data_IF_270610452437
#
_entry.id   IF_270610452437
#
_cell.length_a   1.000
_cell.length_b   1.000
_cell.length_c   1.000
_cell.angle_alpha   90.00
_cell.angle_beta   90.00
_cell.angle_gamma   90.00
#
_symmetry.space_group_name_H-M   'P 1'
#
loop_
_entity.id
_entity.type
_entity.pdbx_description
1 polymer ?
#
# COMPACT_ATOMS: atom_id res chain seq x y z
N UNK A 1 -22.53 -5.88 5.26
CA UNK A 1 -21.89 -4.90 4.16
C UNK A 1 -21.73 -3.72 4.47
N UNK A 2 -22.29 -2.77 5.03
CA UNK A 2 -21.86 -1.72 5.46
C UNK A 2 -20.38 -1.57 6.11
N UNK A 3 -20.02 -2.92 7.05
CA UNK A 3 -19.08 -2.27 8.12
C UNK A 3 -17.90 -2.59 6.78
N UNK A 4 -17.92 -3.55 5.85
CA UNK A 4 -16.80 -3.77 5.35
C UNK A 4 -16.59 -2.70 4.27
N UNK A 5 -17.57 -1.66 4.02
CA UNK A 5 -17.26 -0.61 2.93
C UNK A 5 -16.21 0.21 3.89
N UNK A 6 -16.40 0.07 5.35
CA UNK A 6 -15.45 1.45 5.73
C UNK A 6 -14.32 1.30 5.83
N UNK A 7 -14.02 -0.08 6.03
CA UNK A 7 -12.37 -0.66 5.72
C UNK A 7 -11.55 -0.20 4.51
N UNK A 8 -12.62 -0.73 3.39
CA UNK A 8 -12.45 -0.14 1.91
C UNK A 8 -12.39 1.64 1.94
N UNK A 9 -13.07 1.96 2.22
CA UNK A 9 -12.63 3.62 2.37
C UNK A 9 -11.62 4.04 2.92
N UNK A 10 -11.07 3.36 4.52
CA UNK A 10 -10.01 3.90 5.32
C UNK A 10 -9.18 3.47 4.31
N UNK A 11 -8.94 2.40 3.56
CA UNK A 11 -7.77 1.86 2.35
C UNK A 11 -7.92 3.13 1.15
N UNK A 12 -8.79 3.02 0.66
CA UNK A 12 -8.58 4.11 -0.62
C UNK A 12 -8.57 5.04 -0.23
N UNK A 13 -9.35 5.85 1.06
CA UNK A 13 -8.49 7.28 2.01
C UNK A 13 -7.37 7.59 1.67
N UNK A 14 -6.53 6.31 2.85
CA UNK A 14 -5.07 6.45 2.92
C UNK A 14 -4.45 6.67 1.34
N UNK A 15 -4.41 6.04 0.78
CA UNK A 15 -3.77 5.91 -0.75
C UNK A 15 -3.68 7.49 -1.28
N UNK A 16 -5.34 8.15 -1.40
CA UNK A 16 -5.65 9.20 -2.22
C UNK A 16 -5.02 10.57 -1.47
N UNK A 17 -4.63 10.24 0.27
CA UNK A 17 -4.36 11.31 0.83
C UNK A 17 -2.88 11.26 0.63
N UNK A 18 -2.34 10.19 0.85
CA UNK A 18 -0.37 10.18 0.30
C UNK A 18 -0.59 10.61 -0.40
N UNK A 19 -1.22 10.47 -2.06
CA UNK A 19 -1.00 10.39 -3.17
C UNK A 19 -1.08 12.07 -3.26
N UNK A 20 -1.72 12.98 -3.13
CA UNK A 20 -2.04 14.18 -3.06
C UNK A 20 -0.92 14.65 -1.89
N UNK A 21 -0.16 14.22 -1.04
CA UNK A 21 0.46 14.76 0.30
C UNK A 21 1.73 14.75 -0.47
N UNK A 22 2.34 13.59 -1.39
CA UNK A 22 3.16 13.63 -2.09
C UNK A 22 3.38 14.19 -3.19
N UNK A 23 2.02 14.05 -4.09
CA UNK A 23 2.73 15.21 -5.55
C UNK A 23 2.30 16.80 -5.03
N UNK A 24 1.81 17.36 -3.65
CA UNK A 24 1.96 18.05 -3.52
C UNK A 24 3.14 18.98 -2.80
N UNK A 25 3.68 18.29 -2.08
CA UNK A 25 5.69 18.30 -1.54
C UNK A 25 6.26 17.84 -2.83
N UNK A 26 6.28 17.39 -3.64
CA UNK A 26 7.22 16.85 -5.04
C UNK A 26 8.08 17.84 -5.39
N UNK A 27 8.97 18.70 -5.52
CA UNK A 27 9.89 18.95 -6.01
C UNK A 27 9.77 18.91 -7.71
N UNK A 28 9.88 19.97 -8.58
CA UNK A 28 9.18 19.49 -10.17
C UNK A 28 10.67 19.24 -10.38
N UNK A 29 10.87 18.48 -11.60
CA UNK A 29 11.98 17.86 -12.39
C UNK A 29 12.54 19.18 -12.90
N UNK A 30 13.71 19.62 -12.47
CA UNK A 30 14.02 21.45 -13.38
C UNK A 30 14.95 20.35 -14.16
N UNK A 31 15.22 20.87 -15.51
CA UNK A 31 16.48 20.75 -15.87
C UNK A 31 16.78 21.96 -17.13
N UNK A 32 18.06 22.26 -17.00
CA UNK A 32 18.48 23.64 -17.41
C UNK A 32 17.86 25.00 -17.24
N UNK A 33 18.35 25.86 -17.77
CA UNK A 33 18.27 27.52 -17.43
C UNK A 33 16.45 27.69 -18.29
N UNK A 34 16.04 26.72 -18.85
CA UNK A 34 14.73 26.90 -19.71
C UNK A 34 13.75 25.93 -19.24
N UNK A 35 12.52 26.81 -18.34
CA UNK A 35 11.83 26.28 -17.05
C UNK A 35 10.77 25.32 -18.34
N UNK A 36 10.79 24.51 -18.64
CA UNK A 36 10.17 23.84 -19.45
C UNK A 36 9.93 22.14 -18.62
N UNK A 37 8.68 22.39 -17.49
CA UNK A 37 8.73 21.22 -16.23
C UNK A 37 7.69 20.22 -16.61
N UNK A 38 8.31 18.94 -17.19
CA UNK A 38 7.51 18.11 -17.34
C UNK A 38 6.86 17.04 -15.81
N UNK A 39 5.31 17.37 -15.45
CA UNK A 39 5.17 16.89 -14.21
C UNK A 39 4.93 14.95 -13.72
N UNK A 40 6.31 14.87 -14.25
CA UNK A 40 6.93 13.20 -13.82
C UNK A 40 6.21 12.65 -12.87
N UNK A 41 6.71 13.55 -11.38
CA UNK A 41 6.13 12.77 -10.07
C UNK A 41 5.17 12.72 -9.86
N UNK A 42 3.97 13.46 -9.78
CA UNK A 42 2.66 13.84 -10.09
C UNK A 42 1.96 12.57 -11.05
N UNK A 43 2.98 12.45 -12.35
CA UNK A 43 2.27 11.63 -13.24
C UNK A 43 2.21 10.28 -12.47
N UNK A 44 3.36 9.83 -11.84
CA UNK A 44 3.55 8.42 -11.27
C UNK A 44 3.33 8.00 -10.33
N UNK A 45 2.73 9.31 -9.34
CA UNK A 45 2.43 9.24 -7.90
C UNK A 45 0.88 8.73 -8.04
N UNK A 46 0.40 9.45 -9.07
CA UNK A 46 -1.53 9.23 -9.47
C UNK A 46 -1.31 7.98 -10.02
N UNK A 47 -0.60 7.87 -10.98
CA UNK A 47 -0.46 5.79 -11.60
C UNK A 47 -0.32 5.23 -10.33
N UNK A 48 0.37 4.96 -9.63
CA UNK A 48 0.63 4.32 -8.72
C UNK A 48 -0.77 4.09 -7.50
N UNK A 49 -0.77 5.27 -7.42
CA UNK A 49 -2.41 5.38 -6.51
C UNK A 49 -3.24 4.65 -6.83
N UNK A 50 -3.80 4.61 -8.18
CA UNK A 50 -4.71 3.91 -9.32
C UNK A 50 -4.28 2.63 -8.80
N UNK A 51 -3.27 2.04 -9.41
CA UNK A 51 -2.58 1.01 -9.56
C UNK A 51 -3.08 0.12 -8.01
N UNK A 52 -2.60 0.89 -6.72
CA UNK A 52 -3.09 0.01 -5.42
C UNK A 52 -4.46 0.15 -5.44
N UNK A 53 -5.37 1.36 -6.22
CA UNK A 53 -6.36 1.48 -5.52
C UNK A 53 -7.45 0.10 -6.27
N UNK A 54 -6.63 -0.30 -7.57
CA UNK A 54 -7.16 -1.03 -8.43
C UNK A 54 -7.06 -2.74 -7.24
N UNK A 55 -6.14 -2.65 -7.18
CA UNK A 55 -6.09 -4.14 -6.38
C UNK A 55 -7.00 -4.03 -5.07
N UNK A 56 -7.17 -2.97 -3.78
CA UNK A 56 -8.07 -3.01 -3.26
C UNK A 56 -9.19 -3.59 -3.85
N UNK A 57 -9.44 -2.68 -4.72
CA UNK A 57 -10.98 -2.80 -5.36
C UNK A 57 -11.34 -4.07 -6.06
N UNK A 58 -10.15 -4.73 -6.64
CA UNK A 58 -10.00 -6.16 -7.04
C UNK A 58 -10.00 -7.29 -6.08
N UNK A 59 -9.76 -7.10 -4.67
CA UNK A 59 -9.87 -7.86 -3.53
C UNK A 59 -11.25 -7.65 -2.83
N UNK A 60 -11.75 -6.65 -3.54
CA UNK A 60 -13.72 -6.79 -2.90
C UNK A 60 -14.45 -7.58 -3.71
N UNK A 61 -14.00 -7.74 -5.53
CA UNK A 61 -14.37 -8.73 -5.99
C UNK A 61 -14.57 -9.69 -6.34
N UNK A 62 -13.03 -10.03 -5.76
CA UNK A 62 -12.79 -11.82 -5.85
C UNK A 62 -12.97 -12.51 -4.94
N UNK A 63 -13.25 -12.33 -3.28
CA UNK A 63 -13.41 -12.51 -2.37
C UNK A 63 -14.93 -12.81 -1.59
N UNK A 64 -15.47 -14.49 -1.93
CA UNK A 64 -16.45 -14.75 -1.16
C UNK A 64 -16.21 -16.03 -0.08
N UNK A 65 -15.56 -15.12 0.73
CA UNK A 65 -15.91 -16.18 1.89
C UNK A 65 -17.11 -15.60 2.81
N UNK A 66 -16.99 -16.44 3.84
CA UNK A 66 -17.89 -16.49 4.96
C UNK A 66 -17.70 -15.73 5.90
N UNK A 67 -19.68 -14.94 6.00
CA UNK A 67 -18.92 -13.47 6.90
C UNK A 67 -18.18 -13.14 7.80
N UNK A 68 -18.11 -14.08 8.90
CA UNK A 68 -17.38 -14.13 9.92
C UNK A 68 -15.68 -14.23 9.69
N UNK A 69 -15.18 -14.65 8.80
CA UNK A 69 -13.98 -14.63 7.88
C UNK A 69 -13.22 -13.25 7.52
N UNK A 70 -14.62 -12.64 6.57
CA UNK A 70 -14.46 -11.16 5.96
C UNK A 70 -13.74 -10.18 6.40
N UNK A 71 -14.34 -10.07 7.78
CA UNK A 71 -13.84 -8.73 8.72
C UNK A 71 -12.03 -8.82 8.90
N UNK A 72 -11.67 -9.86 9.42
CA UNK A 72 -10.27 -9.70 9.56
C UNK A 72 -9.80 -9.45 8.39
N UNK A 73 -9.57 -9.81 7.08
CA UNK A 73 -9.44 -10.00 5.84
C UNK A 73 -9.77 -8.32 5.96
N UNK A 74 -10.09 -7.41 5.98
CA UNK A 74 -10.76 -6.32 5.49
C UNK A 74 -10.13 -5.68 6.59
N UNK A 75 -10.01 -5.75 7.99
CA UNK A 75 -8.87 -4.68 8.87
C UNK A 75 -7.74 -5.08 8.50
N UNK A 76 -7.17 -6.29 8.15
CA UNK A 76 -5.76 -6.85 7.37
C UNK A 76 -5.23 -5.97 6.54
N UNK A 77 -6.53 -5.72 5.64
CA UNK A 77 -5.95 -5.07 4.10
C UNK A 77 -5.77 -3.46 4.26
N UNK A 78 -6.75 -3.06 4.82
CA UNK A 78 -6.91 -1.33 5.43
C UNK A 78 -5.71 -1.25 6.42
N UNK A 79 -5.39 -2.02 7.44
CA UNK A 79 -4.20 -1.47 8.19
C UNK A 79 -2.90 -1.40 7.16
N UNK A 80 -2.38 -2.76 6.64
CA UNK A 80 -1.84 -2.84 5.95
C UNK A 80 -1.55 -2.08 4.83
N UNK A 81 -2.62 -1.81 3.76
CA UNK A 81 -2.75 -0.50 3.06
C UNK A 81 -2.24 0.87 3.50
N UNK A 82 -2.86 1.30 4.58
CA UNK A 82 -2.32 2.26 5.57
C UNK A 82 -1.27 2.77 6.00
N UNK A 83 -0.52 1.35 6.43
CA UNK A 83 0.65 1.45 7.01
C UNK A 83 1.74 1.68 5.70
N UNK A 84 1.35 1.04 4.71
CA UNK A 84 2.48 1.08 3.27
C UNK A 84 2.23 2.49 3.00
N UNK A 85 1.33 3.24 3.07
CA UNK A 85 1.13 4.30 2.52
C UNK A 85 1.64 5.39 3.43
N UNK A 86 1.31 5.39 4.66
CA UNK A 86 2.15 6.17 5.85
C UNK A 86 3.57 6.21 6.04
N UNK A 87 4.02 4.97 5.50
CA UNK A 87 5.50 4.56 5.38
C UNK A 87 6.46 5.68 3.99
N UNK A 88 5.34 5.22 3.11
CA UNK A 88 5.89 6.10 1.81
C UNK A 88 6.16 7.29 1.80
N UNK A 89 4.48 8.09 2.33
CA UNK A 89 4.64 9.16 2.24
C UNK A 89 6.09 9.91 3.20
N UNK A 90 6.34 9.48 4.55
CA UNK A 90 7.20 9.37 5.41
C UNK A 90 8.81 9.58 4.51
N UNK A 91 9.07 8.22 3.72
CA UNK A 91 10.31 7.91 3.33
C UNK A 91 10.48 9.14 2.28
N UNK A 92 9.22 9.30 1.79
CA UNK A 92 9.24 10.58 0.62
C UNK A 92 9.37 12.05 1.10
N UNK A 93 8.71 12.55 2.38
CA UNK A 93 9.27 14.00 2.96
C UNK A 93 10.34 13.71 3.67
N UNK A 94 10.90 12.82 3.89
CA UNK A 94 12.40 12.83 4.64
C UNK A 94 13.90 12.52 3.80
N UNK A 95 13.61 12.06 2.56
CA UNK A 95 14.66 11.62 1.71
C UNK A 95 15.13 12.49 1.52
N UNK A 96 16.34 13.13 1.25
CA UNK A 96 17.06 14.28 0.49
C UNK A 96 17.06 13.99 -1.10
N UNK A 97 17.05 14.87 -1.60
CA UNK A 97 17.35 14.93 -3.11
C UNK A 97 18.70 14.89 -3.38
N UNK A 98 18.40 13.82 -4.23
CA UNK A 98 20.10 14.09 -5.28
C UNK A 98 20.37 14.83 -6.34
N UNK A 99 21.25 16.17 -5.71
CA UNK A 99 21.86 16.84 -6.55
C UNK A 99 23.47 16.63 -7.45
N UNK A 100 23.25 16.75 -8.68
CA UNK A 100 24.42 17.16 -9.34
C UNK A 100 24.73 17.97 -9.76
N UNK A 101 25.47 18.84 -9.95
CA UNK A 101 25.99 19.75 -10.70
C UNK A 101 27.16 19.66 -11.92
N UNK A 102 25.95 19.69 -13.48
CA UNK A 102 27.04 19.47 -14.49
C UNK A 102 27.05 20.56 -15.18
N UNK A 103 28.37 21.34 -14.91
CA UNK A 103 29.19 22.77 -15.33
C UNK A 103 27.91 23.68 -14.20
N UNK A 104 27.16 24.78 -14.50
CA UNK A 104 26.57 25.70 -13.12
C UNK A 104 24.94 25.55 -13.18
N UNK A 105 24.57 24.10 -14.23
CA UNK A 105 23.64 24.03 -14.16
C UNK A 105 23.39 22.97 -13.16
N UNK A 106 22.17 22.69 -12.01
CA UNK A 106 21.88 22.04 -11.08
C UNK A 106 21.03 20.91 -11.88
N UNK A 107 21.13 19.89 -11.47
CA UNK A 107 20.28 18.47 -11.53
C UNK A 107 19.27 17.84 -10.51
N UNK A 108 18.67 18.22 -10.29
CA UNK A 108 17.57 17.23 -8.73
C UNK A 108 17.05 16.25 -9.67
N UNK A 109 17.17 15.23 -8.18
CA UNK A 109 16.94 13.93 -8.71
C UNK A 109 16.23 13.37 -7.66
N UNK A 110 14.72 13.93 -7.09
CA UNK A 110 13.87 13.24 -6.15
C UNK A 110 13.74 11.79 -6.19
N UNK A 111 14.14 11.09 -6.36
CA UNK A 111 14.42 9.45 -6.21
C UNK A 111 13.63 9.09 -5.73
N UNK A 112 13.21 9.35 -4.34
CA UNK A 112 11.98 8.73 -3.24
C UNK A 112 10.71 9.38 -3.81
N UNK A 113 10.61 10.78 -3.91
CA UNK A 113 9.33 10.93 -4.83
C UNK A 113 9.13 9.74 -6.41
N UNK A 114 10.33 9.30 -7.31
CA UNK A 114 10.06 8.38 -8.38
C UNK A 114 9.41 7.04 -7.65
N UNK A 115 10.43 6.73 -6.93
CA UNK A 115 10.32 5.01 -6.76
C UNK A 115 9.37 4.91 -6.16
N UNK A 116 9.81 5.88 -4.38
CA UNK A 116 8.51 5.08 -3.17
C UNK A 116 6.86 4.93 -4.14
N UNK A 117 6.60 5.62 -4.71
CA UNK A 117 4.75 5.58 -4.75
C UNK A 117 4.70 4.29 -5.82
N UNK A 118 5.75 3.93 -6.55
CA UNK A 118 5.70 2.61 -7.58
C UNK A 118 5.99 1.42 -6.50
N UNK A 119 7.01 1.69 -5.93
CA UNK A 119 6.98 0.16 -4.30
C UNK A 119 5.91 -0.01 -3.48
N UNK A 120 5.05 1.02 -3.40
CA UNK A 120 4.13 0.78 -2.56
C UNK A 120 2.86 0.48 -3.12
N UNK A 121 2.59 1.01 -4.24
CA UNK A 121 1.76 0.23 -5.34
C UNK A 121 2.08 -1.31 -5.06
N UNK A 122 3.18 -1.70 -5.90
CA UNK A 122 3.21 -3.33 -5.78
C UNK A 122 3.22 -4.07 -4.40
N UNK A 123 3.48 -3.12 -3.40
CA UNK A 123 3.68 -3.69 -1.93
C UNK A 123 1.76 -3.94 -1.25
N UNK A 124 1.15 -3.05 -1.90
CA UNK A 124 -0.26 -3.18 -1.63
C UNK A 124 -1.30 -4.13 -2.65
N UNK A 125 -0.65 -4.54 -3.41
CA UNK A 125 -1.28 -5.64 -4.29
C UNK A 125 -0.86 -6.56 -3.82
N UNK A 126 0.38 -7.13 -3.23
CA UNK A 126 0.87 -8.43 -2.34
C UNK A 126 -0.02 -8.28 -1.41
N UNK A 127 0.00 -7.17 -0.43
CA UNK A 127 -0.95 -7.16 0.92
C UNK A 127 -2.31 -7.42 0.51
N UNK A 128 -2.97 -6.71 -0.12
CA UNK A 128 -4.20 -7.28 -0.62
C UNK A 128 -4.66 -8.32 -0.88
N UNK A 129 -3.73 -9.41 -1.68
CA UNK A 129 -3.76 -10.52 -2.09
C UNK A 129 -3.16 -11.87 -0.63
N UNK A 130 -2.31 -11.57 0.21
CA UNK A 130 -1.35 -12.67 0.46
C UNK A 130 -2.13 -12.06 2.63
N UNK A 131 -2.59 -10.88 3.09
CA UNK A 131 -2.39 -10.64 4.21
C UNK A 131 -3.92 -11.14 4.53
N UNK A 132 -4.80 -11.75 3.98
CA UNK A 132 -6.01 -12.05 3.99
C UNK A 132 -5.92 -13.63 4.37
N UNK A 133 -5.09 -14.31 3.84
CA UNK A 133 -4.44 -16.09 3.87
C UNK A 133 -4.07 -15.91 5.19
N UNK A 134 -2.84 -14.81 5.75
CA UNK A 134 -2.59 -15.48 6.97
C UNK A 134 -3.87 -14.80 7.93
N UNK A 135 -4.77 -14.09 7.69
CA UNK A 135 -5.70 -13.76 8.61
C UNK A 135 -6.38 -14.44 8.83
N UNK A 136 -6.78 -15.40 7.80
CA UNK A 136 -7.79 -16.49 7.95
C UNK A 136 -7.30 -17.42 8.50
N UNK A 137 -6.05 -18.24 8.00
CA UNK A 137 -4.82 -19.15 8.99
C UNK A 137 -5.10 -18.58 10.49
N UNK A 138 -4.93 -17.60 11.06
CA UNK A 138 -5.01 -17.36 12.14
C UNK A 138 -6.26 -17.59 12.66
N UNK A 139 -7.26 -16.88 11.99
CA UNK A 139 -8.76 -17.38 12.55
C UNK A 139 -9.21 -18.68 12.65
N UNK A 140 -8.46 -19.53 11.72
CA UNK A 140 -8.95 -21.02 11.72
C UNK A 140 -8.14 -21.56 13.07
N UNK A 141 -6.97 -21.58 13.50
CA UNK A 141 -6.31 -21.97 14.56
C UNK A 141 -6.96 -21.74 15.61
N UNK A 142 -7.35 -20.14 16.28
CA UNK A 142 -7.79 -19.69 16.89
C UNK A 142 -9.22 -20.64 17.65
N UNK A 143 -9.55 -20.78 16.01
CA UNK A 143 -11.43 -21.65 16.28
C UNK A 143 -10.60 -23.51 16.78
N UNK A 144 -9.48 -23.67 16.21
CA UNK A 144 -9.05 -25.10 16.91
C UNK A 144 -8.91 -25.41 18.12
N UNK A 145 -8.23 -24.46 18.44
CA UNK A 145 -8.32 -24.15 20.24
C UNK A 145 -9.20 -24.42 20.96
N UNK A 146 -9.89 -23.31 20.36
CA UNK A 146 -11.02 -22.84 21.22
C UNK A 146 -12.53 -24.25 21.56
N UNK A 147 -11.69 -24.92 20.31
CA UNK A 147 -13.07 -26.47 20.58
C UNK A 147 -12.16 -27.63 21.06
N UNK A 148 -10.59 -27.47 21.40
CA UNK A 148 -10.51 -28.67 22.37
C UNK A 148 -10.43 -29.76 21.22
N UNK A 149 -9.83 -29.34 19.95
CA UNK A 149 -10.18 -31.06 19.39
C UNK A 149 -8.03 -31.67 20.01
N UNK A 150 -7.97 -32.26 20.76
CA UNK A 150 -7.57 -33.25 21.65
C UNK A 150 -7.26 -34.16 20.66
N UNK A 151 -6.11 -34.03 19.66
CA UNK A 151 -5.07 -34.72 19.13
C UNK A 151 -5.54 -36.02 20.19
N UNK A 152 -5.71 -37.46 19.64
CA UNK A 152 -5.29 -38.58 20.30
C UNK A 152 -3.73 -38.93 20.04
N UNK A 153 -2.78 -38.28 21.50
CA UNK A 153 -1.39 -38.60 21.78
C UNK A 153 -1.92 -40.51 20.74
N UNK A 154 -0.28 -41.01 20.60
CA UNK A 154 -0.08 -42.10 20.73
C UNK A 154 -1.14 -43.12 19.78
N UNK A 155 -1.33 -42.95 18.68
CA UNK A 155 -0.39 -44.21 17.54
C UNK A 155 0.02 -43.98 17.09
N UNK A 156 1.54 -45.08 17.24
CA UNK A 156 2.78 -45.45 17.16
C UNK A 156 2.28 -46.53 16.02
N UNK A 157 2.57 -46.09 15.10
CA UNK A 157 3.01 -47.21 13.60
C UNK A 157 4.21 -47.85 13.76
#
# INVERSE_FOLDING_TARGET
>A
MQRNLAWVALALGSIWIAVAIISLSSPDLIYGADRDTFPLIPAVTWMSGAAASSYVLRALVTRHPSPGDQRNAWIGIAVSTTAIWALVTAVTLMLPEFQFNIGDDPIIIPLGHLVAPAAAAVATGIAAQYVPLLTDAAAAEKRGDEFGVEYPADEEY
#
